data_IF_802330122775
#
_entry.id   IF_802330122775
#
_cell.length_a   1.000
_cell.length_b   1.000
_cell.length_c   1.000
_cell.angle_alpha   90.00
_cell.angle_beta   90.00
_cell.angle_gamma   90.00
#
_symmetry.space_group_name_H-M   'P 1'
#
loop_
_entity.id
_entity.type
_entity.pdbx_description
1 polymer ?
#
# COMPACT_ATOMS: atom_id res chain seq x y z
N UNK A 1 -10.19 -17.35 16.36
CA UNK A 1 -9.70 -15.92 17.16
C UNK A 1 -8.12 -16.31 16.81
N UNK A 2 -7.54 -17.36 16.18
CA UNK A 2 -6.14 -17.34 15.71
C UNK A 2 -6.31 -17.21 13.97
N UNK A 3 -6.77 -17.21 13.49
CA UNK A 3 -7.06 -16.93 12.04
C UNK A 3 -7.02 -15.51 11.57
N UNK A 4 -7.13 -14.70 12.29
CA UNK A 4 -6.67 -12.89 11.89
C UNK A 4 -5.02 -12.69 12.28
N UNK A 5 -4.97 -13.47 13.19
CA UNK A 5 -2.99 -13.61 13.02
C UNK A 5 -2.58 -14.57 11.97
N UNK A 6 -2.95 -15.39 11.99
CA UNK A 6 -2.50 -16.57 11.01
C UNK A 6 -2.72 -16.00 9.73
N UNK A 7 -4.06 -15.30 9.18
CA UNK A 7 -4.35 -14.43 7.84
C UNK A 7 -3.19 -13.56 7.60
N UNK A 8 -2.84 -12.46 8.89
CA UNK A 8 -1.73 -11.53 8.74
C UNK A 8 -0.11 -11.98 8.35
N UNK A 9 -0.25 -13.32 9.34
CA UNK A 9 1.43 -13.66 9.02
C UNK A 9 1.69 -14.56 8.10
N UNK A 10 0.26 -14.92 6.73
CA UNK A 10 0.60 -15.76 5.93
C UNK A 10 0.94 -14.50 5.02
N UNK A 11 0.00 -13.43 5.01
CA UNK A 11 0.40 -12.01 4.37
C UNK A 11 1.86 -10.89 4.61
N UNK A 12 2.07 -11.46 5.49
CA UNK A 12 3.72 -10.87 5.30
C UNK A 12 4.71 -11.69 5.10
N UNK A 13 4.30 -13.14 4.80
CA UNK A 13 5.21 -13.88 4.73
C UNK A 13 5.09 -14.29 2.92
N UNK A 14 3.94 -13.76 2.48
CA UNK A 14 3.77 -13.79 0.59
C UNK A 14 4.42 -12.60 0.55
N UNK A 15 4.53 -11.09 0.87
CA UNK A 15 5.28 -9.92 0.58
C UNK A 15 6.85 -10.51 0.47
N UNK A 16 7.40 -10.75 2.18
CA UNK A 16 8.27 -11.32 1.50
C UNK A 16 8.83 -12.68 0.50
N UNK A 17 8.14 -13.06 0.23
CA UNK A 17 8.05 -14.33 -0.70
C UNK A 17 8.17 -13.16 -1.96
N UNK A 18 7.50 -12.51 -2.44
CA UNK A 18 7.48 -12.25 -3.99
C UNK A 18 8.97 -10.82 -4.15
N UNK A 19 9.65 -10.57 -3.05
CA UNK A 19 10.69 -9.72 -2.93
C UNK A 19 11.99 -10.96 -3.05
N UNK A 20 12.15 -12.17 -2.68
CA UNK A 20 12.96 -12.67 -3.17
C UNK A 20 13.70 -12.96 -4.50
N UNK A 21 14.39 -13.00 -4.95
CA UNK A 21 15.20 -12.88 -6.31
C UNK A 21 14.49 -14.49 -7.09
N UNK A 22 13.98 -15.06 -8.09
CA UNK A 22 13.68 -16.02 -8.54
C UNK A 22 11.83 -16.50 -8.31
N UNK A 23 11.64 -15.97 -7.22
CA UNK A 23 9.76 -16.45 -6.77
C UNK A 23 9.34 -15.49 -7.50
N UNK A 24 9.52 -14.53 -7.75
CA UNK A 24 8.65 -13.32 -7.76
C UNK A 24 8.38 -13.01 -9.48
N UNK A 25 7.67 -13.21 -9.88
CA UNK A 25 7.09 -12.87 -11.17
C UNK A 25 7.05 -11.23 -11.30
N UNK A 26 8.26 -10.74 -12.66
CA UNK A 26 8.31 -9.18 -12.58
C UNK A 26 7.45 -8.81 -14.11
N UNK A 27 6.43 -8.08 -14.13
CA UNK A 27 5.39 -7.37 -15.23
C UNK A 27 5.24 -5.92 -15.09
N UNK A 28 5.64 -5.61 -16.33
CA UNK A 28 5.83 -4.30 -16.59
C UNK A 28 7.13 -3.62 -15.46
N UNK A 29 8.05 -4.12 -14.71
CA UNK A 29 9.31 -3.40 -14.65
C UNK A 29 9.30 -3.28 -13.30
N UNK A 30 7.72 -4.29 -12.72
CA UNK A 30 8.18 -4.26 -11.23
C UNK A 30 7.80 -5.68 -10.81
N UNK A 31 8.46 -6.68 -10.08
CA UNK A 31 8.23 -7.70 -9.37
C UNK A 31 7.20 -8.09 -8.72
N UNK A 32 5.93 -8.26 -8.31
CA UNK A 32 4.48 -7.81 -7.73
C UNK A 32 3.62 -9.04 -7.66
N UNK A 33 3.87 -10.30 -8.38
CA UNK A 33 3.61 -10.95 -8.71
C UNK A 33 3.75 -12.68 -8.24
N UNK A 34 3.19 -13.72 -7.64
CA UNK A 34 3.34 -14.71 -7.36
C UNK A 34 2.09 -15.44 -8.22
N UNK A 35 3.57 -16.51 -9.31
CA UNK A 35 2.99 -17.91 -9.89
C UNK A 35 2.39 -18.79 -9.33
N UNK A 36 1.55 -20.44 -9.51
CA UNK A 36 1.73 -20.65 -9.28
C UNK A 36 2.09 -22.00 -10.19
N UNK A 37 2.87 -22.60 -9.26
CA UNK A 37 3.91 -23.57 -10.46
C UNK A 37 3.07 -24.31 -11.18
N UNK A 38 3.16 -24.54 -12.42
CA UNK A 38 2.66 -25.69 -13.34
C UNK A 38 1.01 -25.18 -13.80
N UNK A 39 0.78 -23.84 -13.23
CA UNK A 39 -0.45 -22.87 -14.02
C UNK A 39 -0.06 -21.82 -14.72
N UNK A 40 -0.90 -20.98 -15.03
CA UNK A 40 -0.79 -19.75 -16.05
C UNK A 40 -1.39 -18.80 -14.76
N UNK A 41 -2.06 -19.26 -13.01
CA UNK A 41 -2.68 -18.56 -12.31
C UNK A 41 -1.44 -17.32 -11.84
N UNK A 42 -1.86 -16.01 -11.22
CA UNK A 42 -0.68 -15.18 -10.86
C UNK A 42 -1.98 -14.36 -9.89
N UNK A 43 -1.42 -14.47 -8.77
CA UNK A 43 -1.93 -13.58 -7.90
C UNK A 43 -1.00 -12.44 -6.97
N UNK A 44 -1.19 -11.67 -6.13
CA UNK A 44 -0.54 -10.43 -5.71
C UNK A 44 -0.55 -10.46 -4.35
N UNK A 45 0.59 -10.52 -3.63
CA UNK A 45 0.55 -10.76 -2.26
C UNK A 45 -0.38 -9.41 -1.85
N UNK A 46 0.14 -8.14 -2.72
CA UNK A 46 -0.42 -7.22 -1.89
C UNK A 46 -2.23 -7.23 -1.42
N UNK A 47 -3.21 -8.09 -2.69
CA UNK A 47 -4.71 -8.02 -2.31
C UNK A 47 -4.63 -8.67 -0.73
N UNK A 48 -3.62 -10.15 -1.02
CA UNK A 48 -4.12 -10.87 0.38
C UNK A 48 -3.36 -10.05 1.74
N UNK A 49 -2.49 -9.62 1.39
CA UNK A 49 -2.23 -8.30 2.51
C UNK A 49 -3.33 -7.55 3.50
N UNK A 50 -3.81 -6.80 2.38
CA UNK A 50 -5.41 -5.91 2.74
C UNK A 50 -6.26 -6.60 3.33
N UNK A 51 -6.30 -7.93 3.07
CA UNK A 51 -7.36 -8.79 3.97
C UNK A 51 -6.80 -9.41 4.99
N UNK A 52 -5.53 -9.52 5.08
CA UNK A 52 -4.98 -9.87 6.52
C UNK A 52 -5.00 -8.35 7.35
N UNK A 53 -4.52 -7.08 6.54
CA UNK A 53 -4.43 -6.02 7.28
C UNK A 53 -5.67 -5.72 8.46
N UNK A 54 -6.94 -5.64 7.37
CA UNK A 54 -8.24 -5.70 7.83
C UNK A 54 -8.94 -7.17 8.80
N UNK A 55 -8.78 -7.92 8.56
CA UNK A 55 -9.10 -9.04 9.47
C UNK A 55 -8.25 -9.04 11.01
N UNK A 56 -7.38 -8.40 10.88
CA UNK A 56 -6.25 -8.59 12.26
C UNK A 56 -6.68 -7.47 13.05
N UNK A 57 -7.03 -5.83 12.05
CA UNK A 57 -7.37 -5.01 12.65
C UNK A 57 -8.53 -5.18 13.41
N UNK A 58 -9.47 -5.72 12.76
CA UNK A 58 -10.59 -6.19 13.33
C UNK A 58 -11.07 -6.63 14.47
N UNK A 59 -10.27 -7.54 14.44
CA UNK A 59 -10.35 -8.68 15.47
C UNK A 59 -9.15 -8.20 16.92
N UNK A 60 -8.52 -7.36 16.59
CA UNK A 60 -8.03 -6.42 17.52
C UNK A 60 -8.43 -5.30 18.01
N UNK A 61 -8.78 -4.77 17.61
CA UNK A 61 -9.43 -3.32 17.97
C UNK A 61 -10.52 -3.92 18.51
N UNK A 62 -11.78 -4.63 18.19
CA UNK A 62 -12.72 -5.09 18.66
C UNK A 62 -12.67 -5.46 20.23
N UNK A 63 -11.01 -6.34 20.35
CA UNK A 63 -10.87 -6.70 21.37
C UNK A 63 -10.53 -5.50 22.67
N UNK A 64 -9.81 -4.41 22.25
CA UNK A 64 -9.14 -3.59 22.56
C UNK A 64 -10.01 -2.26 23.62
N UNK A 65 -11.00 -1.56 22.94
CA UNK A 65 -12.03 -1.10 22.71
C UNK A 65 -11.41 0.67 24.09
N UNK A 66 -11.75 0.62 25.01
CA UNK A 66 -10.72 2.31 25.54
C UNK A 66 -9.72 2.30 25.12
N UNK A 67 -8.87 1.13 25.32
CA UNK A 67 -7.15 1.08 25.21
C UNK A 67 -6.93 1.46 23.83
N UNK A 68 -7.79 1.84 23.01
CA UNK A 68 -7.51 2.40 21.69
C UNK A 68 -7.02 3.59 21.77
N UNK A 69 -7.25 4.18 23.16
CA UNK A 69 -7.21 5.40 23.08
C UNK A 69 -5.79 5.95 23.50
N UNK A 70 -4.91 5.19 24.07
CA UNK A 70 -3.39 5.32 24.48
C UNK A 70 -2.34 4.72 23.32
N UNK A 71 -1.03 5.78 23.11
CA UNK A 71 -0.30 5.03 22.50
C UNK A 71 0.23 3.71 22.41
N UNK A 72 0.17 3.32 23.43
CA UNK A 72 0.72 2.22 23.40
C UNK A 72 0.02 1.11 22.97
N UNK A 73 -1.08 0.73 23.46
CA UNK A 73 -2.22 -0.46 23.08
C UNK A 73 -3.02 0.08 21.58
N UNK A 74 -2.83 0.91 21.06
CA UNK A 74 -4.32 2.14 19.80
C UNK A 74 -3.29 1.84 18.93
N UNK A 75 -1.38 2.86 18.96
CA UNK A 75 -0.95 3.02 17.74
C UNK A 75 0.05 2.31 17.61
N UNK A 76 0.95 2.42 18.48
CA UNK A 76 1.91 1.80 18.29
C UNK A 76 1.89 0.03 17.55
N UNK A 77 1.19 -1.05 18.30
CA UNK A 77 1.10 -2.34 17.41
C UNK A 77 0.58 -1.70 15.91
N UNK A 78 -0.35 -1.22 15.23
CA UNK A 78 -0.89 -1.09 14.42
C UNK A 78 -0.08 -0.59 13.00
N UNK A 79 0.33 0.54 13.66
CA UNK A 79 1.64 1.81 13.18
C UNK A 79 2.91 0.67 12.82
N UNK A 80 3.33 -0.15 13.37
CA UNK A 80 4.52 -1.11 13.45
C UNK A 80 3.89 -1.95 12.33
N UNK A 81 3.13 -2.40 12.70
CA UNK A 81 2.08 -2.92 11.21
C UNK A 81 2.51 -2.70 10.31
N UNK A 82 1.51 -1.38 9.88
CA UNK A 82 1.50 -0.67 8.83
C UNK A 82 2.82 -0.33 8.28
N UNK A 83 3.91 0.37 8.87
CA UNK A 83 4.88 0.44 8.62
C UNK A 83 6.05 -0.53 8.33
N UNK A 84 5.98 -2.05 8.59
CA UNK A 84 6.51 -3.17 8.29
C UNK A 84 5.84 -3.37 6.97
N UNK A 85 4.72 -3.14 6.72
CA UNK A 85 4.01 -3.92 5.42
C UNK A 85 4.61 -2.82 4.17
N UNK A 86 4.19 -1.48 4.73
CA UNK A 86 4.88 -0.37 4.10
C UNK A 86 6.44 -0.37 3.25
N UNK A 87 7.12 -0.45 4.48
CA UNK A 87 8.68 -1.17 3.73
C UNK A 87 9.07 -2.15 3.19
N UNK A 88 8.22 -3.33 3.25
CA UNK A 88 8.31 -4.58 2.23
C UNK A 88 7.25 -4.43 0.82
N UNK A 89 6.42 -3.29 0.30
CA UNK A 89 6.01 -2.86 -0.61
C UNK A 89 6.54 -1.65 -1.26
N UNK A 90 7.42 -0.78 -0.49
CA UNK A 90 8.62 -0.01 -1.00
C UNK A 90 9.34 -0.98 -2.11
N UNK A 91 9.89 -2.31 -1.16
CA UNK A 91 10.88 -3.13 -2.25
C UNK A 91 10.27 -3.29 -3.51
N UNK A 92 8.67 -3.91 -3.56
CA UNK A 92 8.12 -4.35 -4.41
C UNK A 92 7.62 -3.04 -5.25
N UNK A 93 8.26 -2.04 -5.66
CA UNK A 93 7.74 -0.79 -5.99
C UNK A 93 6.22 -0.26 -6.61
N UNK A 94 5.36 -0.65 -5.54
CA UNK A 94 4.16 -0.60 -5.39
C UNK A 94 3.19 0.22 -4.77
N UNK A 95 3.71 1.72 -4.86
CA UNK A 95 3.34 2.86 -4.49
C UNK A 95 1.46 2.88 -4.10
N UNK A 96 0.83 2.35 -5.30
CA UNK A 96 -0.67 2.62 -5.26
C UNK A 96 -1.12 1.65 -3.77
N UNK A 97 -0.64 0.41 -4.13
CA UNK A 97 -1.10 -0.58 -3.20
C UNK A 97 -0.68 0.25 -1.77
N UNK A 98 0.33 0.43 -1.06
CA UNK A 98 1.04 0.86 -0.17
C UNK A 98 0.01 1.84 0.36
N UNK A 99 -0.36 3.07 -0.30
CA UNK A 99 -1.00 3.96 0.25
C UNK A 99 -2.16 4.03 0.56
N UNK A 100 -3.06 2.37 -0.42
CA UNK A 100 -4.76 2.06 -0.21
C UNK A 100 -4.36 0.94 0.85
N UNK A 101 -3.45 0.58 1.43
CA UNK A 101 -3.46 -0.56 2.79
C UNK A 101 -2.81 0.38 4.00
N UNK A 102 -2.47 1.77 3.63
CA UNK A 102 -1.92 2.55 4.84
C UNK A 102 -3.69 3.31 5.40
N UNK A 103 -4.04 3.66 4.19
CA UNK A 103 -5.60 4.43 3.99
C UNK A 103 -6.57 3.18 4.68
N UNK A 104 -6.32 2.17 4.46
CA UNK A 104 -7.82 1.29 5.40
C UNK A 104 -6.96 1.34 6.90
N UNK A 105 -5.83 0.54 6.72
CA UNK A 105 -5.62 1.01 8.32
C UNK A 105 -5.64 1.80 9.29
N UNK A 106 -5.22 3.02 8.33
CA UNK A 106 -5.69 4.04 9.76
C UNK A 106 -7.29 4.37 9.77
N UNK A 107 -8.31 4.15 8.36
CA UNK A 107 -9.45 4.16 8.67
C UNK A 107 -10.29 3.39 9.87
N UNK A 108 -9.77 2.26 10.01
CA UNK A 108 -9.63 1.39 10.80
C UNK A 108 -9.30 1.46 12.18
N UNK A 109 -8.48 2.47 12.56
CA UNK A 109 -7.76 2.63 13.64
C UNK A 109 -8.69 3.94 14.02
N UNK A 110 -9.02 5.02 13.12
CA UNK A 110 -9.50 5.97 13.53
C UNK A 110 -11.47 5.49 13.84
N UNK A 111 -12.28 4.78 13.52
CA UNK A 111 -13.18 4.21 13.85
C UNK A 111 -12.79 3.56 15.07
N UNK A 112 -12.11 2.69 15.26
CA UNK A 112 -11.56 2.37 16.63
C UNK A 112 -11.57 2.82 17.52
N UNK A 113 -11.39 4.25 17.46
CA UNK A 113 -11.63 5.14 18.72
C UNK A 113 -9.90 5.47 18.99
N UNK A 114 -9.39 5.95 18.00
CA UNK A 114 -7.82 6.58 18.47
C UNK A 114 -8.33 8.08 18.50
N UNK A 115 -7.44 8.60 19.53
CA UNK A 115 -7.51 10.13 19.55
C UNK A 115 -7.66 10.67 18.37
N UNK A 116 -8.17 11.99 18.14
CA UNK A 116 -8.11 12.11 16.43
C UNK A 116 -6.79 13.13 16.25
N UNK A 117 -5.90 13.92 17.10
CA UNK A 117 -4.52 14.52 16.91
C UNK A 117 -3.39 13.41 16.32
N UNK A 118 -4.20 12.13 16.66
CA UNK A 118 -2.62 11.21 16.06
C UNK A 118 -3.46 10.57 14.20
N UNK A 119 -4.23 11.31 14.14
CA UNK A 119 -4.81 11.17 12.87
C UNK A 119 -4.71 12.30 11.56
N UNK A 120 -4.30 13.57 12.45
CA UNK A 120 -3.82 14.80 12.46
C UNK A 120 -2.42 14.35 11.76
N UNK A 121 -1.60 13.82 12.89
CA UNK A 121 -0.36 14.13 12.77
C UNK A 121 -0.43 12.53 11.36
N UNK A 122 -0.56 11.66 11.11
CA UNK A 122 -1.05 10.52 9.94
C UNK A 122 -0.94 11.49 8.87
N UNK A 123 -2.18 12.61 8.90
CA UNK A 123 -2.47 12.95 7.41
C UNK A 123 -1.29 14.12 7.80
N UNK A 124 -0.88 14.88 8.00
CA UNK A 124 0.53 15.70 8.20
C UNK A 124 1.56 14.82 7.59
N UNK A 125 2.03 13.76 7.96
CA UNK A 125 2.82 12.92 7.68
C UNK A 125 2.33 12.40 6.15
N UNK A 126 1.31 11.96 5.80
CA UNK A 126 1.10 11.75 4.51
C UNK A 126 0.99 13.28 3.46
N UNK A 127 0.88 14.42 3.80
CA UNK A 127 0.96 15.68 3.17
C UNK A 127 2.71 16.06 3.07
N UNK A 128 3.25 15.92 3.53
CA UNK A 128 4.78 16.16 3.77
C UNK A 128 5.26 14.94 2.73
N UNK A 129 5.04 14.01 2.46
CA UNK A 129 5.41 13.19 1.44
C UNK A 129 4.98 13.35 0.36
N UNK A 130 3.52 13.70 0.05
CA UNK A 130 3.49 14.33 -1.17
C UNK A 130 4.30 15.46 -1.41
N UNK A 131 4.39 16.50 -0.59
CA UNK A 131 4.86 17.86 -1.12
C UNK A 131 6.55 17.40 -1.10
N UNK A 132 7.11 16.50 -0.77
CA UNK A 132 8.58 15.86 -0.93
C UNK A 132 8.56 15.30 -2.19
N UNK A 133 7.45 14.72 -3.12
CA UNK A 133 7.62 14.33 -4.26
C UNK A 133 7.37 14.73 -5.13
N UNK A 134 6.26 16.30 -5.20
CA UNK A 134 5.73 17.54 -5.84
C UNK A 134 6.93 18.26 -5.87
N UNK A 135 7.77 18.50 -5.08
CA UNK A 135 8.78 19.42 -5.06
C UNK A 135 10.21 18.60 -5.64
N UNK A 136 10.11 17.08 -5.89
CA UNK A 136 11.06 16.79 -6.68
C UNK A 136 12.10 16.27 -5.90
N UNK A 137 12.12 16.15 -4.22
CA UNK A 137 12.78 16.02 -3.39
C UNK A 137 13.11 14.54 -3.27
N UNK A 138 12.24 13.69 -3.27
CA UNK A 138 12.11 12.29 -4.07
C UNK A 138 11.29 12.03 -5.54
N UNK A 139 12.81 11.31 -6.63
CA UNK A 139 12.75 11.27 -7.85
C UNK A 139 12.16 9.88 -8.40
N UNK A 140 11.25 9.11 -6.94
CA UNK A 140 10.61 7.99 -7.47
C UNK A 140 9.79 7.88 -8.28
N UNK A 141 8.98 7.58 -9.62
CA UNK A 141 7.87 7.59 -10.26
C UNK A 141 7.63 9.24 -10.79
N UNK A 142 8.53 10.17 -10.82
CA UNK A 142 8.96 11.56 -11.57
C UNK A 142 8.03 11.15 -12.65
N UNK A 143 8.46 10.52 -14.01
CA UNK A 143 7.58 10.42 -14.60
C UNK A 143 6.22 10.27 -14.85
N UNK A 144 5.35 9.47 -13.62
CA UNK A 144 4.28 9.10 -13.76
C UNK A 144 3.83 10.59 -13.30
N UNK A 145 4.21 11.45 -12.65
CA UNK A 145 3.63 12.82 -12.44
C UNK A 145 3.69 13.99 -13.47
N UNK A 146 4.93 13.55 -14.22
CA UNK A 146 5.37 14.58 -15.40
C UNK A 146 3.72 14.19 -16.35
N UNK A 147 3.33 12.55 -16.58
CA UNK A 147 2.62 12.53 -17.57
C UNK A 147 0.91 12.92 -17.04
N UNK A 148 0.99 12.66 -15.12
CA UNK A 148 -0.53 13.42 -14.32
C UNK A 148 -0.19 15.07 -14.79
N UNK A 149 0.43 15.64 -14.98
CA UNK A 149 0.21 17.01 -14.87
C UNK A 149 0.47 17.77 -16.75
N UNK A 150 0.85 17.22 -17.32
CA UNK A 150 0.89 17.40 -18.84
C UNK A 150 0.40 15.89 -19.37
N UNK A 151 -0.86 15.49 -19.49
CA UNK A 151 -1.04 14.04 -20.19
C UNK A 151 -1.18 14.15 -21.47
N UNK A 152 -1.07 14.81 -22.06
CA UNK A 152 -1.59 14.95 -23.66
C UNK A 152 -0.18 15.70 -24.15
N UNK A 153 1.02 15.48 -23.47
CA UNK A 153 2.45 15.64 -24.04
C UNK A 153 3.04 14.70 -25.01
N UNK A 154 3.53 14.84 -26.08
CA UNK A 154 4.02 13.88 -27.77
C UNK A 154 4.84 13.09 -26.74
N UNK A 155 5.61 13.84 -26.02
CA UNK A 155 6.55 12.47 -25.47
C UNK A 155 5.81 11.67 -24.71
N UNK A 156 4.89 11.18 -23.87
CA UNK A 156 4.13 10.26 -23.70
C UNK A 156 3.13 9.85 -24.44
N UNK A 157 2.87 9.52 -25.76
CA UNK A 157 2.82 8.95 -27.02
C UNK A 157 2.91 7.72 -26.61
N UNK A 158 3.59 6.74 -26.29
CA UNK A 158 3.81 5.69 -26.00
C UNK A 158 4.76 5.35 -24.62
N UNK A 159 4.44 3.89 -24.75
CA UNK A 159 5.22 3.75 -22.74
C UNK A 159 3.85 4.07 -21.67
N UNK A 160 4.79 4.60 -20.89
CA UNK A 160 4.31 4.68 -19.49
C UNK A 160 2.79 5.87 -19.45
N UNK A 161 3.14 6.30 -20.68
CA UNK A 161 1.78 7.66 -20.81
C UNK A 161 0.64 7.19 -21.45
N UNK A 162 0.49 5.69 -22.07
CA UNK A 162 -0.37 5.71 -23.14
C UNK A 162 -2.12 4.82 -22.83
N UNK A 163 -1.53 4.40 -21.32
CA UNK A 163 -3.11 4.74 -20.93
C UNK A 163 -3.36 5.40 -20.40
N UNK A 164 -2.79 6.42 -19.57
CA UNK A 164 -3.94 7.82 -19.30
C UNK A 164 -4.43 8.65 -20.43
N UNK A 165 -3.08 8.41 -21.56
CA UNK A 165 -3.72 9.80 -22.61
C UNK A 165 -4.83 8.69 -23.68
N UNK A 166 -5.13 7.29 -23.67
CA UNK A 166 -5.97 6.70 -24.01
C UNK A 166 -7.26 6.53 -22.96
N UNK A 167 -7.05 6.43 -21.78
CA UNK A 167 -8.15 6.87 -20.90
C UNK A 167 -8.87 8.74 -21.36
N UNK A 168 -8.19 9.08 -21.45
CA UNK A 168 -8.84 11.06 -21.45
C UNK A 168 -9.37 11.15 -23.00
N UNK A 169 -8.94 9.79 -24.07
CA UNK A 169 -9.58 9.86 -25.69
C UNK A 169 -10.83 9.36 -25.57
N UNK A 170 -11.28 8.27 -24.51
CA UNK A 170 -12.48 7.24 -24.67
C UNK A 170 -13.31 7.97 -24.11
N UNK A 171 -12.99 9.25 -22.68
CA UNK A 171 -14.08 9.75 -21.51
C UNK A 171 -14.40 10.84 -22.93
N UNK A 172 -13.52 11.51 -24.01
CA UNK A 172 -13.81 13.27 -24.37
C UNK A 172 -13.21 13.43 -24.63
#
# INVERSE_FOLDING_TARGET
RGVAKIALGISIALLVAVIIPGVGITSHGATRWLGIPGTTMRFQPSEIAKLGVILYFADSISKKKDKMRTLRYGILPYGFILALIAVLMYFEPHLSGTVLILGIGAAMMFVGGIRGYWVGIGIGGIAAVAYAFLSGLITYNSSRIAIWLDPLNDAFKTGTGYQTRQSLIAIG
#
